data_IF_279168747799
#
_entry.id   IF_279168747799
#
_cell.length_a   1.000
_cell.length_b   1.000
_cell.length_c   1.000
_cell.angle_alpha   90.00
_cell.angle_beta   90.00
_cell.angle_gamma   90.00
#
_symmetry.space_group_name_H-M   'P 1'
#
loop_
_entity.id
_entity.type
_entity.pdbx_description
1 polymer ?
#
# COMPACT_ATOMS: atom_id res chain seq x y z
N UNK A 1 15.06 -9.64 6.03
CA UNK A 1 16.40 -9.75 5.61
C UNK A 1 17.07 -11.00 5.71
N UNK A 2 16.35 -12.42 5.82
CA UNK A 2 16.66 -13.57 5.76
C UNK A 2 16.94 -14.11 4.08
N UNK A 3 15.99 -14.47 3.75
CA UNK A 3 15.60 -15.13 2.29
C UNK A 3 16.64 -15.02 1.17
N UNK A 4 16.99 -13.71 0.96
CA UNK A 4 17.80 -13.38 0.09
C UNK A 4 19.03 -13.31 -0.14
N UNK A 5 19.70 -14.14 1.08
CA UNK A 5 21.06 -14.41 1.45
C UNK A 5 20.72 -15.41 1.46
N UNK A 6 19.76 -16.58 1.36
CA UNK A 6 19.77 -18.11 1.46
C UNK A 6 19.75 -18.60 0.09
N UNK A 7 19.26 -17.86 -0.94
CA UNK A 7 19.21 -17.86 -2.25
C UNK A 7 20.26 -17.80 -2.89
N UNK A 8 21.27 -16.36 -2.33
CA UNK A 8 22.82 -16.42 -2.96
C UNK A 8 24.10 -17.61 -2.16
N UNK A 9 23.67 -18.15 -1.21
CA UNK A 9 23.96 -18.85 -1.14
C UNK A 9 23.86 -20.26 -1.37
N UNK A 10 22.80 -20.59 -1.93
CA UNK A 10 22.63 -21.95 -2.10
C UNK A 10 23.30 -21.64 -4.27
N UNK A 11 22.93 -20.29 -4.57
CA UNK A 11 23.23 -19.85 -5.79
C UNK A 11 24.53 -20.47 -6.21
N UNK A 12 25.53 -19.98 -5.05
CA UNK A 12 27.19 -20.29 -5.27
C UNK A 12 27.28 -21.51 -5.34
N UNK A 13 26.99 -22.26 -4.28
CA UNK A 13 27.22 -23.86 -3.96
C UNK A 13 26.78 -24.70 -5.39
N UNK A 14 25.41 -24.17 -6.42
CA UNK A 14 25.33 -25.14 -7.97
C UNK A 14 25.91 -24.41 -8.43
N UNK A 15 26.65 -23.20 -8.83
CA UNK A 15 27.92 -22.60 -9.80
C UNK A 15 28.75 -23.05 -9.80
N UNK A 16 29.48 -23.34 -8.17
CA UNK A 16 30.57 -23.91 -7.99
C UNK A 16 30.49 -25.28 -8.20
N UNK A 17 29.49 -26.44 -7.94
CA UNK A 17 29.63 -27.63 -8.43
C UNK A 17 29.48 -27.95 -9.56
N UNK A 18 28.81 -27.05 -10.82
CA UNK A 18 28.20 -27.07 -12.49
C UNK A 18 29.43 -26.82 -12.70
N UNK A 19 30.63 -25.77 -12.87
CA UNK A 19 31.81 -25.42 -12.85
C UNK A 19 32.40 -26.68 -13.80
N UNK A 20 32.78 -27.86 -12.50
CA UNK A 20 33.58 -28.94 -12.67
C UNK A 20 32.95 -29.88 -13.59
N UNK A 21 31.67 -29.85 -13.83
CA UNK A 21 30.46 -31.03 -14.38
C UNK A 21 30.97 -31.01 -15.74
N UNK A 22 30.94 -29.48 -16.21
CA UNK A 22 30.72 -28.96 -17.71
C UNK A 22 32.40 -28.87 -18.54
N UNK A 23 33.06 -28.03 -17.48
CA UNK A 23 34.68 -28.01 -17.75
C UNK A 23 35.28 -29.37 -17.77
N UNK A 24 35.38 -30.64 -17.31
CA UNK A 24 36.17 -31.51 -16.94
C UNK A 24 36.05 -32.15 -18.60
N UNK A 25 34.88 -32.58 -18.76
CA UNK A 25 34.86 -33.29 -19.87
C UNK A 25 35.25 -32.54 -21.26
N UNK A 26 34.92 -31.42 -21.38
CA UNK A 26 35.36 -30.57 -22.44
C UNK A 26 37.02 -30.34 -22.55
N UNK A 27 37.68 -30.62 -21.37
CA UNK A 27 39.35 -30.41 -21.10
C UNK A 27 39.95 -31.63 -21.59
N UNK A 28 39.08 -33.05 -21.65
CA UNK A 28 39.83 -34.28 -21.67
C UNK A 28 39.87 -34.63 -22.80
N UNK A 29 38.56 -34.41 -23.52
CA UNK A 29 38.51 -35.08 -24.95
C UNK A 29 38.61 -34.13 -26.41
N UNK A 30 39.66 -32.91 -26.46
CA UNK A 30 39.51 -32.26 -27.65
C UNK A 30 40.02 -32.85 -28.99
N UNK A 31 39.94 -34.62 -29.06
CA UNK A 31 39.93 -34.98 -30.40
C UNK A 31 38.51 -35.53 -30.98
N UNK A 32 37.59 -35.56 -30.50
CA UNK A 32 36.51 -36.01 -30.82
C UNK A 32 34.98 -35.37 -30.45
N UNK A 33 35.33 -34.50 -30.11
CA UNK A 33 33.56 -33.82 -29.72
C UNK A 33 32.94 -33.39 -31.07
N UNK A 34 32.12 -34.68 -30.60
CA UNK A 34 30.54 -34.58 -31.37
C UNK A 34 29.68 -33.39 -31.78
N UNK A 35 29.04 -33.08 -32.39
CA UNK A 35 28.09 -31.67 -32.10
C UNK A 35 27.34 -30.98 -31.64
N UNK A 36 26.88 -32.62 -30.77
CA UNK A 36 25.96 -32.45 -29.38
C UNK A 36 26.84 -32.20 -28.47
N UNK A 37 27.86 -32.07 -28.34
CA UNK A 37 28.61 -31.62 -26.91
C UNK A 37 29.05 -30.09 -27.02
N UNK A 38 28.73 -29.60 -28.24
CA UNK A 38 29.18 -28.69 -28.67
C UNK A 38 27.79 -28.05 -28.37
N UNK A 39 27.05 -28.33 -28.62
CA UNK A 39 25.58 -27.91 -28.62
C UNK A 39 25.04 -27.73 -27.29
N UNK A 40 25.44 -28.49 -26.42
CA UNK A 40 25.33 -28.51 -25.00
C UNK A 40 25.71 -27.75 -23.94
N UNK A 41 27.51 -27.58 -24.43
CA UNK A 41 28.48 -26.67 -23.70
C UNK A 41 28.04 -25.27 -24.17
N UNK A 42 26.89 -24.73 -25.36
CA UNK A 42 26.57 -23.60 -25.19
C UNK A 42 25.18 -23.08 -24.80
N UNK A 43 24.00 -24.40 -25.18
CA UNK A 43 22.85 -23.74 -24.82
C UNK A 43 22.46 -24.39 -23.25
N UNK A 44 23.01 -25.32 -22.56
CA UNK A 44 22.50 -25.16 -21.30
C UNK A 44 23.28 -23.82 -20.51
N UNK A 45 24.51 -23.35 -20.33
CA UNK A 45 24.93 -21.87 -20.11
C UNK A 45 23.81 -21.05 -20.31
N UNK A 46 23.28 -20.78 -21.93
CA UNK A 46 22.67 -19.74 -22.28
C UNK A 46 21.02 -19.68 -21.41
N UNK A 47 20.40 -21.39 -21.47
CA UNK A 47 19.19 -21.57 -20.95
C UNK A 47 19.54 -21.06 -19.10
N UNK A 48 20.27 -21.50 -18.91
CA UNK A 48 20.74 -21.37 -17.29
C UNK A 48 21.01 -19.51 -17.12
N UNK A 49 21.65 -19.10 -17.78
CA UNK A 49 21.66 -17.65 -18.05
C UNK A 49 20.23 -16.65 -17.85
N UNK A 50 19.66 -17.29 -19.46
CA UNK A 50 18.16 -17.11 -19.31
C UNK A 50 17.28 -17.17 -18.41
N UNK A 51 17.20 -18.38 -17.54
CA UNK A 51 16.49 -18.53 -16.38
C UNK A 51 16.75 -17.40 -15.51
N UNK A 52 18.15 -17.65 -15.03
CA UNK A 52 18.69 -16.81 -14.03
C UNK A 52 18.06 -15.14 -14.32
N UNK A 53 18.13 -14.58 -15.49
CA UNK A 53 18.19 -12.93 -16.01
C UNK A 53 16.37 -13.30 -15.18
N UNK A 54 16.05 -14.31 -15.43
CA UNK A 54 14.38 -13.86 -15.42
C UNK A 54 13.82 -14.39 -13.78
N UNK A 55 14.74 -15.18 -12.87
CA UNK A 55 14.40 -15.52 -11.98
C UNK A 55 15.25 -14.24 -10.97
N UNK A 56 15.97 -13.19 -11.55
CA UNK A 56 16.18 -11.90 -10.91
C UNK A 56 14.97 -11.27 -10.34
N UNK A 57 14.85 -10.84 -9.08
CA UNK A 57 14.18 -10.12 -8.81
C UNK A 57 14.24 -8.42 -9.24
N UNK A 58 13.22 -8.02 -9.71
CA UNK A 58 13.04 -6.94 -9.98
C UNK A 58 13.59 -5.40 -8.50
N UNK A 59 14.00 -4.84 -8.78
CA UNK A 59 13.82 -3.68 -8.08
C UNK A 59 12.55 -2.51 -8.50
N UNK A 60 12.29 -2.59 -6.61
CA UNK A 60 11.46 -1.75 -7.15
C UNK A 60 10.96 -0.42 -6.24
N UNK A 61 10.45 0.59 -6.86
CA UNK A 61 11.12 1.82 -6.60
C UNK A 61 10.30 2.84 -6.33
N UNK A 62 10.00 3.37 -5.17
CA UNK A 62 8.65 4.84 -4.91
C UNK A 62 8.96 5.52 -5.71
N UNK A 63 7.98 5.62 -6.98
CA UNK A 63 7.83 7.12 -7.87
C UNK A 63 7.72 8.35 -7.45
N UNK A 64 6.48 8.25 -6.57
CA UNK A 64 6.25 9.26 -5.91
C UNK A 64 4.73 8.83 -4.71
N UNK A 65 4.79 9.71 -4.03
CA UNK A 65 3.40 9.53 -3.02
C UNK A 65 2.48 10.99 -2.57
N UNK A 66 1.16 11.06 -2.40
CA UNK A 66 0.71 11.63 -2.11
C UNK A 66 -0.27 11.69 -0.30
N UNK A 67 -0.67 12.74 0.39
CA UNK A 67 -1.34 12.24 1.11
C UNK A 67 -2.42 13.67 1.31
N UNK A 68 -3.44 13.04 1.50
CA UNK A 68 -4.71 13.48 1.92
C UNK A 68 -4.79 14.81 2.65
N UNK A 69 -4.88 16.01 2.15
CA UNK A 69 -4.82 17.48 3.09
C UNK A 69 -6.86 17.60 3.22
N UNK A 70 -6.83 17.09 4.44
CA UNK A 70 -8.16 18.06 4.44
C UNK A 70 -8.50 19.14 4.45
N UNK A 71 -9.67 19.78 3.77
CA UNK A 71 -10.28 21.09 4.04
C UNK A 71 -10.18 21.72 5.24
N UNK A 72 -10.07 23.33 5.19
CA UNK A 72 -9.85 23.78 6.66
C UNK A 72 -11.35 23.84 7.31
N UNK A 73 -12.58 23.44 6.61
CA UNK A 73 -14.20 23.50 7.14
C UNK A 73 -14.37 22.03 7.95
N UNK A 74 -13.38 21.00 8.05
CA UNK A 74 -13.29 20.49 8.37
C UNK A 74 -12.19 19.81 9.43
N UNK A 75 -12.00 21.03 10.16
CA UNK A 75 -10.79 21.16 11.11
C UNK A 75 -11.45 21.16 12.67
N UNK A 76 -11.26 20.71 13.35
CA UNK A 76 -11.87 20.72 14.84
C UNK A 76 -10.75 21.11 15.89
N UNK A 77 -10.95 22.26 16.19
CA UNK A 77 -10.01 22.51 18.04
C UNK A 77 -10.89 21.89 18.83
N UNK A 78 -9.74 21.78 19.78
CA UNK A 78 -9.98 21.61 21.33
C UNK A 78 -11.35 21.79 21.76
N UNK A 79 -11.64 22.87 22.17
CA UNK A 79 -12.69 23.39 22.47
C UNK A 79 -14.14 23.40 22.01
N UNK A 80 -14.24 22.93 20.00
CA UNK A 80 -15.12 22.55 19.89
C UNK A 80 -15.61 21.06 19.60
N UNK A 81 -14.51 20.27 19.99
CA UNK A 81 -14.57 19.01 20.32
C UNK A 81 -15.18 18.44 21.75
N UNK A 82 -14.64 19.09 22.74
CA UNK A 82 -15.24 19.58 23.94
C UNK A 82 -16.97 19.60 23.82
N UNK A 83 -17.12 21.24 23.57
CA UNK A 83 -18.80 21.46 22.77
C UNK A 83 -19.35 20.09 22.34
N UNK A 84 -18.87 19.65 21.41
CA UNK A 84 -19.54 18.85 20.56
C UNK A 84 -19.61 17.70 22.00
N UNK A 85 -18.82 17.30 22.63
CA UNK A 85 -19.01 15.83 23.00
C UNK A 85 -19.60 16.07 24.23
N UNK A 86 -19.74 16.73 24.72
CA UNK A 86 -20.71 17.66 26.23
C UNK A 86 -22.11 17.28 25.83
N UNK A 87 -22.59 17.09 24.48
CA UNK A 87 -23.98 17.23 23.98
C UNK A 87 -24.63 15.54 23.95
N UNK A 88 -23.06 14.53 23.69
CA UNK A 88 -23.06 13.17 23.38
C UNK A 88 -23.06 12.04 24.56
N UNK A 89 -22.40 12.54 25.36
CA UNK A 89 -21.51 11.84 26.58
C UNK A 89 -22.05 12.50 27.93
N UNK A 90 -21.62 10.90 28.66
CA UNK A 90 -21.55 11.93 30.32
C UNK A 90 -20.72 12.75 30.74
N UNK A 91 -21.18 13.69 31.94
CA UNK A 91 -19.55 14.46 32.60
C UNK A 91 -18.08 14.20 32.66
N UNK A 92 -18.45 11.94 33.07
CA UNK A 92 -17.62 11.81 33.43
C UNK A 92 -16.35 11.41 32.86
N UNK A 93 -17.38 10.72 31.58
CA UNK A 93 -16.61 10.51 29.92
C UNK A 93 -16.18 11.54 29.35
N UNK A 94 -16.82 12.84 29.57
CA UNK A 94 -16.02 14.09 28.95
C UNK A 94 -14.42 14.40 29.50
N UNK A 95 -14.96 14.62 30.86
CA UNK A 95 -13.57 14.94 31.54
C UNK A 95 -12.76 13.90 31.15
N UNK A 96 -12.98 12.88 30.75
CA UNK A 96 -11.65 12.23 30.61
C UNK A 96 -11.15 12.25 29.36
N UNK A 97 -12.19 12.32 27.88
CA UNK A 97 -11.82 12.44 26.78
C UNK A 97 -11.02 13.88 26.53
N UNK A 98 -11.06 15.06 27.35
CA UNK A 98 -10.70 16.41 27.25
C UNK A 98 -9.36 16.59 27.74
N UNK A 99 -8.99 15.07 29.30
CA UNK A 99 -7.80 15.45 29.75
C UNK A 99 -6.78 14.35 28.86
N UNK A 100 -7.58 13.46 27.69
CA UNK A 100 -7.00 12.65 27.10
C UNK A 100 -6.44 13.50 26.09
N UNK A 101 -7.57 14.06 25.11
CA UNK A 101 -6.93 14.89 24.19
C UNK A 101 -5.33 16.09 24.40
N UNK A 102 -6.06 16.46 25.44
CA UNK A 102 -4.85 17.59 25.67
C UNK A 102 -2.91 16.95 25.91
N UNK A 103 -3.50 16.04 26.62
CA UNK A 103 -2.18 15.05 26.71
C UNK A 103 -1.80 14.11 25.26
N UNK A 104 -2.26 14.29 24.04
CA UNK A 104 -2.32 13.15 23.48
C UNK A 104 -1.43 13.46 21.94
N UNK A 105 -0.90 15.09 22.30
CA UNK A 105 -0.04 14.81 21.53
C UNK A 105 -0.62 15.50 19.91
N UNK A 106 -1.58 15.49 19.64
CA UNK A 106 -2.32 16.01 18.56
C UNK A 106 -2.63 17.71 18.63
N UNK A 107 -2.58 18.11 17.65
CA UNK A 107 -2.55 19.84 17.29
C UNK A 107 -4.70 20.63 16.86
N UNK A 108 -4.35 21.61 17.25
CA UNK A 108 -5.73 22.10 17.12
C UNK A 108 -5.73 22.32 15.48
N UNK A 109 -5.11 21.55 14.09
CA UNK A 109 -5.58 21.87 13.57
C UNK A 109 -5.55 20.38 12.35
N UNK A 110 -5.99 19.46 13.87
CA UNK A 110 -6.33 18.53 13.62
C UNK A 110 -8.12 17.93 12.66
N UNK A 111 -8.35 17.12 12.07
CA UNK A 111 -9.50 17.10 11.26
C UNK A 111 -10.32 16.08 11.37
N UNK A 112 -11.29 16.50 11.57
CA UNK A 112 -12.71 15.39 11.69
C UNK A 112 -13.34 15.28 10.39
N UNK A 113 -14.28 14.00 9.92
CA UNK A 113 -15.18 13.60 9.02
C UNK A 113 -16.38 14.23 8.91
N UNK A 114 -16.41 14.39 8.12
CA UNK A 114 -18.48 16.01 7.95
C UNK A 114 -19.05 15.31 8.59
N UNK A 115 -19.52 14.08 8.99
CA UNK A 115 -20.62 13.32 9.37
C UNK A 115 -20.47 13.45 11.17
N UNK A 116 -19.38 13.93 11.83
CA UNK A 116 -18.77 13.40 12.94
C UNK A 116 -18.60 15.24 13.82
N UNK A 117 -19.36 15.98 12.29
CA UNK A 117 -19.79 17.69 12.92
C UNK A 117 -20.96 17.69 13.16
N UNK A 118 -21.79 16.74 12.97
CA UNK A 118 -23.65 16.92 13.32
C UNK A 118 -23.38 16.59 15.15
N UNK A 119 -24.44 17.01 15.51
CA UNK A 119 -25.24 16.72 16.77
C UNK A 119 -26.48 16.16 16.49
N UNK A 120 -26.79 14.61 16.77
CA UNK A 120 -25.74 13.85 17.44
C UNK A 120 -24.51 13.18 16.06
N UNK A 121 -23.66 13.02 16.47
CA UNK A 121 -22.56 12.48 14.64
C UNK A 121 -23.34 11.24 14.53
N UNK A 122 -23.34 10.96 12.90
CA UNK A 122 -23.88 10.46 11.99
C UNK A 122 -22.66 9.79 11.96
N UNK A 123 -23.28 7.95 11.29
CA UNK A 123 -22.78 6.86 11.72
C UNK A 123 -23.27 5.96 10.60
N UNK A 124 -23.64 6.25 9.71
CA UNK A 124 -24.56 5.50 8.32
C UNK A 124 -23.29 5.03 7.43
N UNK A 125 -23.39 4.23 6.35
CA UNK A 125 -23.12 3.87 5.57
C UNK A 125 -23.16 4.79 4.29
N UNK A 126 -24.10 5.88 4.34
CA UNK A 126 -23.83 7.07 3.28
C UNK A 126 -22.76 7.60 3.87
N UNK A 127 -22.88 8.58 5.31
CA UNK A 127 -21.64 9.06 5.36
C UNK A 127 -20.25 8.56 6.04
N UNK A 128 -20.25 7.18 5.68
CA UNK A 128 -18.86 6.38 5.92
C UNK A 128 -18.36 6.56 4.56
N UNK A 129 -19.64 6.35 3.55
CA UNK A 129 -18.78 6.04 2.40
C UNK A 129 -18.50 7.30 2.38
N UNK A 130 -18.78 8.47 2.16
CA UNK A 130 -18.80 9.85 1.79
C UNK A 130 -17.03 10.23 2.26
N UNK A 131 -16.72 9.77 3.88
CA UNK A 131 -15.70 10.19 4.01
C UNK A 131 -14.61 9.23 3.24
N UNK A 132 -15.00 7.93 2.78
CA UNK A 132 -13.77 7.00 2.23
C UNK A 132 -13.53 7.77 0.85
N UNK A 133 -14.51 7.77 0.20
CA UNK A 133 -14.69 8.43 -1.16
C UNK A 133 -13.82 9.99 -0.93
N UNK A 134 -14.46 10.55 0.17
CA UNK A 134 -13.68 12.30 -0.30
C UNK A 134 -11.56 11.99 0.24
N UNK A 135 -11.32 10.77 0.99
CA UNK A 135 -9.73 10.63 1.57
C UNK A 135 -9.32 9.57 0.24
N UNK A 136 -9.69 8.93 -0.22
CA UNK A 136 -9.04 7.64 -1.13
C UNK A 136 -9.09 8.71 -2.27
N UNK A 137 -10.18 9.18 -2.88
CA UNK A 137 -9.95 9.77 -4.39
C UNK A 137 -9.19 11.28 -4.35
N UNK A 138 -9.17 11.94 -3.25
CA UNK A 138 -8.24 13.24 -3.29
C UNK A 138 -6.70 12.64 -2.89
N UNK A 139 -5.87 11.95 -2.44
CA UNK A 139 -4.73 11.12 -1.97
C UNK A 139 -4.07 10.68 -4.05
N UNK A 140 -5.22 9.47 -4.17
CA UNK A 140 -4.99 9.29 -5.72
C UNK A 140 -5.19 10.53 -6.87
N UNK A 141 -5.82 11.30 -6.85
CA UNK A 141 -6.42 12.74 -7.44
C UNK A 141 -4.84 13.37 -7.77
N UNK A 142 -4.37 13.56 -6.26
CA UNK A 142 -3.02 14.57 -6.10
C UNK A 142 -2.08 13.57 -6.83
N UNK A 143 -1.86 12.00 -6.57
CA UNK A 143 -0.51 11.33 -7.08
C UNK A 143 -0.68 11.83 -8.29
N UNK A 144 -2.03 10.99 -8.90
CA UNK A 144 -2.20 11.42 -10.69
C UNK A 144 -1.64 12.03 -11.18
N UNK A 145 -1.87 13.29 -10.51
CA UNK A 145 -1.86 14.93 -11.13
C UNK A 145 -0.48 15.21 -10.99
N UNK A 146 0.10 14.63 -10.33
CA UNK A 146 1.75 15.08 -10.03
C UNK A 146 3.09 13.93 -11.04
N UNK A 147 2.09 12.33 -11.27
CA UNK A 147 3.07 11.61 -11.82
C UNK A 147 2.27 11.95 -13.11
N UNK A 148 1.51 12.44 -13.44
CA UNK A 148 1.11 12.21 -14.74
C UNK A 148 0.93 10.65 -15.38
N UNK A 149 0.75 9.81 -14.48
CA UNK A 149 0.38 8.30 -14.60
C UNK A 149 -1.39 8.18 -15.00
N UNK A 150 -1.60 7.57 -16.11
CA UNK A 150 -2.96 7.18 -16.45
C UNK A 150 -3.34 6.28 -15.89
N UNK A 151 -5.11 6.04 -15.36
CA UNK A 151 -5.69 4.71 -14.60
C UNK A 151 -4.96 3.40 -15.19
N UNK A 152 -4.84 3.88 -16.87
CA UNK A 152 -5.05 2.34 -17.54
C UNK A 152 -3.45 1.93 -17.19
N UNK A 153 -2.43 2.74 -17.04
CA UNK A 153 -0.95 2.16 -16.78
C UNK A 153 -0.33 1.77 -15.49
N UNK A 154 -1.99 1.56 -14.71
CA UNK A 154 -1.80 0.89 -13.35
C UNK A 154 -2.11 -0.63 -13.63
N UNK A 155 -1.31 -1.47 -13.12
CA UNK A 155 -1.34 -3.02 -13.12
C UNK A 155 -1.98 -3.56 -12.01
N UNK A 156 -1.41 -2.72 -10.98
CA UNK A 156 -1.95 -3.58 -9.40
C UNK A 156 -2.57 -2.38 -8.18
N UNK A 157 -3.71 -2.80 -7.50
CA UNK A 157 -4.25 -1.64 -6.64
C UNK A 157 -4.12 -2.51 -5.42
N UNK A 158 -4.11 -1.70 -4.77
CA UNK A 158 -4.11 -2.23 -2.97
C UNK A 158 -4.27 -0.89 -2.28
N UNK A 159 -5.55 -1.65 -1.54
CA UNK A 159 -6.21 -0.31 -0.88
C UNK A 159 -6.18 -1.16 0.04
N UNK A 160 -6.24 -0.48 1.51
CA UNK A 160 -6.21 -0.58 2.84
C UNK A 160 -7.47 0.10 3.97
N UNK A 161 -7.94 -0.35 4.44
CA UNK A 161 -8.74 0.22 5.57
C UNK A 161 -8.82 -1.08 6.40
N UNK A 162 -9.17 -0.62 7.78
CA UNK A 162 -9.10 -1.34 8.85
C UNK A 162 -10.72 -1.43 9.20
N UNK A 163 -10.71 -0.57 9.49
CA UNK A 163 -12.51 0.38 10.36
C UNK A 163 -13.87 -0.22 9.12
N UNK A 164 -13.53 -0.18 8.50
CA UNK A 164 -14.98 0.19 7.40
C UNK A 164 -14.53 -0.83 5.85
N UNK A 165 -15.27 -1.73 5.27
CA UNK A 165 -14.92 -2.68 4.75
C UNK A 165 -16.67 -3.09 3.76
N UNK A 166 -16.70 -1.69 2.81
CA UNK A 166 -18.04 -1.88 2.19
C UNK A 166 -18.00 -2.94 1.14
N UNK A 167 -19.64 -2.91 0.58
CA UNK A 167 -19.57 -3.38 -0.71
C UNK A 167 -20.45 -2.55 -1.47
N UNK A 168 -19.91 -1.87 -3.04
CA UNK A 168 -18.74 -2.26 -3.35
C UNK A 168 -17.29 -2.06 -3.22
N UNK A 169 -16.63 -2.71 -2.62
CA UNK A 169 -15.22 -2.43 -2.02
C UNK A 169 -14.13 -1.00 -2.30
N UNK A 170 -13.40 -0.62 -1.46
CA UNK A 170 -12.15 0.50 -1.92
C UNK A 170 -11.78 0.23 -3.14
N UNK A 171 -11.02 -0.94 -3.35
CA UNK A 171 -10.58 -1.52 -5.17
C UNK A 171 -11.71 -1.32 -5.49
N UNK A 172 -12.81 -1.74 -5.71
CA UNK A 172 -13.88 -1.49 -7.28
C UNK A 172 -14.21 -0.48 -7.00
N UNK A 173 -14.29 0.68 -6.61
CA UNK A 173 -14.81 2.00 -6.11
C UNK A 173 -13.56 2.61 -7.16
N UNK A 174 -12.47 2.47 -7.07
CA UNK A 174 -10.96 3.08 -7.66
C UNK A 174 -11.06 2.51 -8.71
N UNK A 175 -11.54 1.17 -8.88
CA UNK A 175 -10.59 0.59 -10.21
C UNK A 175 -11.96 1.28 -11.44
N UNK A 176 -13.54 1.54 -10.70
CA UNK A 176 -14.45 2.25 -11.62
C UNK A 176 -14.44 3.82 -12.00
N UNK A 177 -14.00 4.06 -10.93
CA UNK A 177 -13.63 6.00 -10.94
C UNK A 177 -12.59 6.39 -11.54
N UNK A 178 -11.33 5.41 -11.85
CA UNK A 178 -9.98 5.69 -12.68
C UNK A 178 -10.15 5.31 -13.85
N UNK A 179 -11.15 4.11 -14.30
CA UNK A 179 -10.86 3.76 -15.53
C UNK A 179 -10.08 2.58 -15.03
N UNK A 180 -9.61 1.90 -14.63
CA UNK A 180 -8.32 1.20 -14.52
C UNK A 180 -8.81 0.08 -15.68
N UNK A 181 -7.67 -1.06 -15.97
CA UNK A 181 -7.86 -1.85 -16.99
C UNK A 181 -8.91 -3.13 -16.30
N UNK A 182 -9.41 -3.79 -17.31
CA UNK A 182 -10.24 -5.43 -16.91
C UNK A 182 -9.09 -5.64 -16.16
N UNK A 183 -8.14 -6.20 -16.51
CA UNK A 183 -6.98 -7.01 -16.08
C UNK A 183 -6.47 -6.55 -14.92
N UNK A 184 -6.90 -5.30 -14.12
CA UNK A 184 -5.94 -4.95 -12.95
C UNK A 184 -6.16 -5.87 -11.97
N UNK A 185 -4.73 -6.23 -10.99
CA UNK A 185 -4.72 -7.27 -9.82
C UNK A 185 -5.06 -6.40 -8.76
N UNK A 186 -6.69 -6.35 -7.98
CA UNK A 186 -6.92 -5.39 -6.95
C UNK A 186 -6.99 -5.99 -5.62
N UNK A 187 -6.61 -6.04 -4.51
CA UNK A 187 -6.54 -6.33 -3.50
C UNK A 187 -7.35 -5.20 -2.52
N UNK A 188 -8.02 -5.73 -1.47
CA UNK A 188 -8.32 -4.57 -0.68
C UNK A 188 -8.17 -5.30 1.11
N UNK A 189 -7.46 -4.56 1.78
CA UNK A 189 -7.17 -5.10 2.87
C UNK A 189 -7.74 -4.69 3.66
N UNK A 190 -8.58 -5.35 4.70
CA UNK A 190 -8.81 -4.92 6.39
C UNK A 190 -8.61 -5.57 7.67
N UNK A 191 -9.15 -4.86 8.92
CA UNK A 191 -8.52 -5.74 9.75
C UNK A 191 -6.89 -5.93 10.50
N UNK A 192 -6.40 -5.02 9.75
CA UNK A 192 -4.79 -4.91 9.78
C UNK A 192 -4.67 -3.64 11.05
N UNK A 193 -5.38 -3.21 10.88
CA UNK A 193 -4.83 -1.72 11.97
C UNK A 193 -4.01 -0.58 11.41
N UNK A 194 -3.31 -0.30 12.25
CA UNK A 194 -1.51 0.75 12.12
C UNK A 194 -0.77 0.19 11.17
N UNK A 195 -0.85 -1.08 11.25
CA UNK A 195 0.10 -1.89 10.07
C UNK A 195 -0.06 -1.62 8.72
N UNK A 196 -1.38 -1.44 8.57
CA UNK A 196 -1.49 -1.89 7.23
C UNK A 196 -0.95 -1.18 6.41
N UNK A 197 -0.56 0.13 6.61
CA UNK A 197 0.38 0.51 5.18
C UNK A 197 1.10 0.14 5.11
N UNK A 198 2.32 -0.22 6.42
CA UNK A 198 3.40 -1.26 5.42
C UNK A 198 3.18 -2.70 4.73
N UNK A 199 2.08 -3.24 5.29
CA UNK A 199 1.54 -4.47 4.69
C UNK A 199 1.36 -4.38 3.48
N UNK A 200 0.70 -3.50 3.00
CA UNK A 200 -0.05 -3.12 1.81
C UNK A 200 1.14 -3.03 0.56
N UNK A 201 2.59 -2.14 1.07
CA UNK A 201 3.78 -1.50 0.13
C UNK A 201 4.08 -2.89 0.24
N UNK A 202 4.51 -3.89 1.05
CA UNK A 202 4.74 -5.57 1.23
C UNK A 202 4.20 -6.29 -0.09
N UNK A 203 3.07 -6.17 0.47
CA UNK A 203 2.09 -6.93 -0.64
C UNK A 203 2.38 -6.58 -2.15
N UNK A 204 2.59 -5.22 -2.34
CA UNK A 204 2.29 -4.58 -3.87
C UNK A 204 3.91 -4.99 -4.24
N UNK A 205 5.45 -4.63 -3.27
CA UNK A 205 5.74 -5.27 -3.69
C UNK A 205 6.24 -6.64 -4.16
N UNK A 206 5.80 -7.50 -3.64
CA UNK A 206 5.95 -9.21 -4.03
C UNK A 206 4.70 -9.11 -5.04
N UNK A 207 4.05 -8.59 -5.33
CA UNK A 207 2.96 -8.53 -6.63
C UNK A 207 3.92 -8.26 -7.81
N UNK A 208 4.71 -7.24 -7.41
CA UNK A 208 5.84 -6.32 -8.48
C UNK A 208 6.77 -7.48 -8.77
N UNK A 209 7.37 -8.42 -7.87
CA UNK A 209 8.25 -9.34 -8.25
C UNK A 209 7.93 -10.12 -9.40
N UNK A 210 6.62 -10.32 -9.40
CA UNK A 210 6.14 -11.56 -10.33
C UNK A 210 4.93 -10.86 -11.15
N UNK A 211 4.97 -9.45 -11.22
CA UNK A 211 4.40 -8.79 -12.90
C UNK A 211 5.11 -8.83 -13.79
N UNK A 212 5.20 -8.34 -15.09
CA UNK A 212 5.57 -8.46 -16.13
C UNK A 212 6.63 -7.11 -15.88
N UNK A 213 7.74 -6.99 -16.30
CA UNK A 213 8.58 -5.85 -16.31
C UNK A 213 8.24 -4.36 -16.53
N UNK A 214 8.45 -3.31 -15.64
CA UNK A 214 8.23 -2.02 -16.41
C UNK A 214 6.59 -1.55 -15.69
N UNK A 215 5.97 -3.05 -15.12
CA UNK A 215 4.79 -2.48 -14.08
C UNK A 215 4.81 -1.47 -13.26
N UNK A 216 3.50 -1.28 -12.90
CA UNK A 216 3.44 -0.13 -11.55
C UNK A 216 2.21 -0.66 -10.95
N UNK A 217 2.36 -0.33 -9.31
CA UNK A 217 1.37 -0.42 -8.27
C UNK A 217 1.00 0.83 -7.84
N UNK A 218 -0.12 0.51 -7.55
CA UNK A 218 -1.05 1.95 -6.94
C UNK A 218 -1.23 1.37 -5.39
N UNK A 219 -0.58 1.87 -4.38
CA UNK A 219 -1.48 1.43 -3.13
C UNK A 219 -1.53 2.66 -2.39
N UNK A 220 -3.11 2.64 -1.76
CA UNK A 220 -4.16 3.50 -1.12
C UNK A 220 -3.84 3.02 0.43
N UNK A 221 -3.77 3.78 1.66
CA UNK A 221 -3.93 3.20 2.82
C UNK A 221 -4.97 4.34 3.46
N UNK A 222 -6.10 4.41 4.09
CA UNK A 222 -7.39 5.13 4.81
C UNK A 222 -8.04 4.72 6.09
N UNK A 223 -8.30 5.23 6.75
CA UNK A 223 -9.06 4.76 7.54
C UNK A 223 -9.82 5.80 8.06
N UNK A 224 -11.26 5.16 8.00
CA UNK A 224 -12.76 5.84 7.89
C UNK A 224 -13.52 5.68 9.21
N UNK A 225 -13.69 6.52 9.64
CA UNK A 225 -13.81 6.59 11.19
C UNK A 225 -14.91 7.02 11.92
N UNK A 226 -15.55 7.46 10.61
CA UNK A 226 -17.55 7.72 10.87
C UNK A 226 -18.09 6.81 11.51
N UNK A 227 -18.11 5.70 10.85
CA UNK A 227 -19.33 4.50 11.53
C UNK A 227 -18.47 4.30 13.41
N UNK A 228 -17.57 4.79 14.09
CA UNK A 228 -16.82 4.35 14.97
C UNK A 228 -17.32 4.98 16.08
N UNK A 229 -17.72 6.16 16.05
CA UNK A 229 -17.92 7.05 16.93
C UNK A 229 -18.87 6.18 18.16
N UNK A 230 -17.96 6.35 19.23
CA UNK A 230 -18.85 5.78 20.34
C UNK A 230 -18.89 6.68 21.23
N UNK A 231 -20.55 6.48 22.12
CA UNK A 231 -21.13 7.45 23.28
C UNK A 231 -21.71 6.99 24.87
N UNK A 232 -20.79 5.39 24.25
CA UNK A 232 -21.17 4.82 25.67
C UNK A 232 -20.00 5.09 26.86
N UNK A 233 -20.05 4.40 28.08
CA UNK A 233 -19.87 5.34 28.86
C UNK A 233 -17.56 4.28 29.48
N UNK A 234 -17.82 3.09 28.50
CA UNK A 234 -16.43 2.19 28.76
C UNK A 234 -14.99 3.37 28.47
N UNK A 235 -13.96 3.73 29.09
CA UNK A 235 -13.26 4.31 28.76
C UNK A 235 -12.18 4.03 27.63
N UNK A 236 -12.28 2.66 28.09
CA UNK A 236 -11.31 2.02 26.79
C UNK A 236 -11.71 2.48 25.44
N UNK A 237 -13.10 2.68 25.56
CA UNK A 237 -13.30 2.78 24.00
C UNK A 237 -14.04 4.00 23.31
N UNK A 238 -13.85 5.32 24.45
CA UNK A 238 -13.73 6.88 24.07
C UNK A 238 -11.73 6.79 23.68
N UNK A 239 -11.07 6.22 23.94
CA UNK A 239 -9.93 6.67 23.46
C UNK A 239 -9.81 7.17 21.86
N UNK A 240 -10.47 6.28 21.25
CA UNK A 240 -10.31 6.17 19.52
C UNK A 240 -11.16 8.12 19.39
N UNK A 241 -12.14 8.13 19.75
CA UNK A 241 -12.61 9.34 19.22
C UNK A 241 -12.06 10.57 19.68
N UNK A 242 -11.17 10.34 20.57
CA UNK A 242 -10.07 11.22 21.25
C UNK A 242 -8.76 11.22 19.96
N UNK A 243 -8.12 10.29 19.28
CA UNK A 243 -6.87 10.07 18.99
C UNK A 243 -6.94 10.29 17.43
N UNK A 244 -8.28 9.39 16.95
CA UNK A 244 -8.43 8.90 15.91
C UNK A 244 -8.47 10.23 14.72
N UNK A 245 -8.24 10.70 13.55
CA UNK A 245 -8.28 12.13 12.87
C UNK A 245 -8.34 11.31 11.66
N UNK A 246 -9.09 12.07 10.37
CA UNK A 246 -9.11 11.86 9.36
C UNK A 246 -8.08 11.92 8.53
N UNK A 247 -7.45 10.77 7.84
CA UNK A 247 -6.40 10.45 6.99
C UNK A 247 -6.17 9.33 5.87
N UNK A 248 -5.34 9.71 5.20
CA UNK A 248 -5.20 8.80 3.99
C UNK A 248 -3.63 9.17 2.77
N UNK A 249 -3.41 8.24 2.15
CA UNK A 249 -2.03 8.48 1.50
C UNK A 249 -2.08 7.58 0.18
N UNK A 250 -1.63 7.80 -1.08
CA UNK A 250 -1.71 7.09 -2.15
C UNK A 250 0.27 6.49 -2.07
N UNK A 251 0.58 6.15 -2.88
CA UNK A 251 1.94 5.62 -3.09
C UNK A 251 1.79 5.29 -4.62
N UNK A 252 2.90 5.06 -5.24
CA UNK A 252 3.43 5.00 -6.85
C UNK A 252 4.51 3.92 -6.80
N UNK A 253 4.41 2.59 -6.88
CA UNK A 253 5.35 1.91 -6.92
C UNK A 253 6.00 1.32 -8.34
N UNK A 254 6.82 1.21 -8.68
CA UNK A 254 6.95 0.93 -10.46
C UNK A 254 8.35 -0.46 -10.19
N UNK A 255 8.44 -1.29 -11.11
CA UNK A 255 9.44 -1.44 -11.08
C UNK A 255 10.55 -0.99 -12.37
N UNK A 256 10.00 -0.02 -13.01
CA UNK A 256 11.49 0.93 -13.82
C UNK A 256 11.91 1.10 -13.12
N UNK A 257 13.00 1.60 -13.70
CA UNK A 257 14.50 2.49 -13.33
C UNK A 257 13.82 3.57 -13.25
N UNK A 258 14.58 4.53 -12.49
CA UNK A 258 14.29 5.90 -12.19
C UNK A 258 14.99 6.92 -13.56
N UNK A 259 15.69 6.38 -14.40
CA UNK A 259 15.97 6.96 -15.66
C UNK A 259 15.13 7.26 -16.23
N UNK A 260 13.85 6.28 -16.35
CA UNK A 260 12.88 6.68 -17.27
C UNK A 260 11.88 7.32 -17.28
N UNK A 261 11.64 7.75 -15.34
CA UNK A 261 10.63 8.91 -15.09
C UNK A 261 11.30 10.46 -15.29
N UNK A 262 12.19 10.85 -15.28
CA UNK A 262 12.64 12.39 -15.63
C UNK A 262 12.71 12.78 -17.00
N UNK A 263 11.76 12.18 -17.41
CA UNK A 263 11.39 13.07 -19.07
C UNK A 263 9.64 13.03 -19.25
N UNK A 264 9.13 12.64 -18.59
CA UNK A 264 7.34 13.27 -18.30
C UNK A 264 7.09 14.11 -17.83
#
# INVERSE_FOLDING_TARGET
>A
MSSSVQHERLYRLLVSSMLPIVAVPLMLKAGELRPVHVFLAAFVPAALAAVYLRLRPHAVYMVDYACFCPSPGLRVPFAAFQEHASTCVDERSLRFMVRLLERSGLGEETCLPDAQHYIPPERDLGSSRDEAELVVFSAIDDLLAKTKVSGEDIDILVVNCSLFAPTPSFADMVVSRYKLREDVRSVHLAGMGCSAGLISVELARNLLQVAPGGSNALVVSTETITPNYYTGKERAMLLPNCLFRMGGAAVLLSTRGSRTWCGR
#
